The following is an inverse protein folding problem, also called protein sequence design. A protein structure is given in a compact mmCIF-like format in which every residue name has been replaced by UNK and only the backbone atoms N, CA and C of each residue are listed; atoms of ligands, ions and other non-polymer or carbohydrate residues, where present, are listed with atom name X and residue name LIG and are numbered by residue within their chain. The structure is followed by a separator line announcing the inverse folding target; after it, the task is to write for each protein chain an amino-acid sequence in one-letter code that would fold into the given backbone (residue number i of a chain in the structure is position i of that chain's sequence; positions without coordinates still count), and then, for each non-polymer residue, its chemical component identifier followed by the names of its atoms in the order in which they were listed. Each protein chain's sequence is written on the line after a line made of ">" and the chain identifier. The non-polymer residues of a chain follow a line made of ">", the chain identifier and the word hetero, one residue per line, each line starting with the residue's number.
data_IF_331624101326
#
_entry.id   IF_331624101326
#
_cell.length_a   1.000
_cell.length_b   1.000
_cell.length_c   1.000
_cell.angle_alpha   90.00
_cell.angle_beta   90.00
_cell.angle_gamma   90.00
#
_symmetry.space_group_name_H-M   'P 1'
#
loop_
_entity.id
_entity.type
_entity.pdbx_description
1 polymer ?
#
# COMPACT_ATOMS: atom_id res chain seq x y z
N UNK A 1 -0.85 18.49 28.21
CA UNK A 1 -0.78 17.18 27.44
C UNK A 1 -1.18 17.50 26.18
N UNK A 2 -0.27 17.93 25.68
CA UNK A 2 -0.36 18.04 23.87
C UNK A 2 -1.03 16.73 23.26
N UNK A 3 -2.09 17.33 22.82
CA UNK A 3 -2.75 17.06 21.35
C UNK A 3 -1.52 17.66 19.88
N UNK A 4 -0.28 16.92 19.52
CA UNK A 4 -0.24 17.37 18.21
C UNK A 4 -1.28 16.69 16.97
N UNK A 5 -2.36 17.64 17.05
CA UNK A 5 -2.95 17.40 15.27
C UNK A 5 -1.68 18.01 14.50
N UNK A 6 -1.84 17.11 13.37
CA UNK A 6 -0.78 17.58 12.17
C UNK A 6 -1.64 17.77 11.47
N UNK A 7 -2.08 19.07 11.30
CA UNK A 7 -3.18 19.92 9.86
C UNK A 7 -2.92 18.94 8.74
N UNK A 8 -2.66 18.31 8.10
CA UNK A 8 -2.03 18.39 6.69
C UNK A 8 -3.02 19.29 5.65
N UNK A 9 -3.23 20.35 6.09
CA UNK A 9 -3.60 21.23 4.74
C UNK A 9 -2.76 22.12 4.75
N UNK A 10 -2.88 22.11 3.43
CA UNK A 10 -1.90 22.75 2.45
C UNK A 10 -0.18 22.51 2.88
N UNK A 11 0.60 21.80 1.89
CA UNK A 11 1.96 21.57 2.28
C UNK A 11 2.85 22.94 2.48
N UNK A 12 4.16 22.61 3.17
CA UNK A 12 5.44 22.71 2.84
C UNK A 12 5.56 22.61 1.56
N UNK A 13 6.48 23.50 0.78
CA UNK A 13 7.26 23.25 -0.45
C UNK A 13 7.47 21.63 -0.80
N UNK A 14 7.57 20.44 -0.51
CA UNK A 14 7.74 19.10 -0.98
C UNK A 14 6.27 18.17 -0.59
N UNK A 15 5.42 18.69 -0.32
CA UNK A 15 4.48 17.87 -0.54
C UNK A 15 3.41 17.70 -1.78
N UNK A 16 3.35 16.69 -2.67
CA UNK A 16 2.01 16.82 -3.35
C UNK A 16 1.14 17.34 -3.38
N UNK A 17 0.74 18.54 -4.20
CA UNK A 17 -0.70 19.20 -3.48
C UNK A 17 -2.27 18.31 -4.41
N UNK A 18 -2.89 18.55 -3.06
CA UNK A 18 -4.09 17.65 -2.89
C UNK A 18 -3.75 16.76 -1.55
N UNK A 19 -3.29 16.93 -0.58
CA UNK A 19 -3.45 16.16 0.61
C UNK A 19 -4.38 16.95 1.14
N UNK A 20 -5.37 16.00 1.73
CA UNK A 20 -6.52 16.38 2.70
C UNK A 20 -6.52 15.48 3.75
N UNK A 21 -7.05 15.52 5.05
CA UNK A 21 -6.89 14.46 5.89
C UNK A 21 -6.21 15.13 7.42
N UNK A 22 -5.99 14.50 8.68
CA UNK A 22 -5.44 14.74 9.92
C UNK A 22 -5.05 13.35 10.18
N UNK A 23 -3.65 13.83 10.65
CA UNK A 23 -2.73 12.36 11.86
C UNK A 23 -2.72 13.16 13.17
N UNK A 24 -3.13 12.37 13.84
CA UNK A 24 -2.98 12.86 15.71
C UNK A 24 -2.14 11.75 16.03
N UNK A 25 -1.48 11.93 16.89
CA UNK A 25 -0.86 11.48 17.62
C UNK A 25 -0.87 11.28 19.08
N UNK A 26 -1.30 10.75 20.14
CA UNK A 26 -1.44 10.58 21.05
C UNK A 26 -0.45 9.25 22.20
N UNK A 27 -0.61 9.78 23.68
CA UNK A 27 -0.25 8.58 24.15
C UNK A 27 -0.84 7.42 24.20
N UNK A 28 -2.41 6.87 23.63
CA UNK A 28 -2.87 5.95 23.30
C UNK A 28 -2.83 5.02 21.89
N UNK A 29 -2.24 5.89 21.07
CA UNK A 29 -1.56 5.41 19.66
C UNK A 29 -1.97 6.83 18.61
N UNK A 30 -1.55 6.49 17.27
CA UNK A 30 -1.88 7.35 15.93
C UNK A 30 -3.54 6.98 15.16
N UNK A 31 -3.60 7.84 14.61
CA UNK A 31 -4.63 7.92 13.63
C UNK A 31 -4.75 8.77 12.92
N UNK A 32 -5.18 8.18 11.48
CA UNK A 32 -5.18 9.06 10.51
C UNK A 32 -6.76 9.23 10.46
N UNK A 33 -7.44 10.24 9.67
CA UNK A 33 -8.64 10.93 9.12
C UNK A 33 -9.04 11.09 8.55
N UNK A 34 -9.88 10.75 7.39
CA UNK A 34 -10.48 11.09 6.03
C UNK A 34 -8.85 11.62 5.48
N UNK A 35 -7.66 10.79 5.37
CA UNK A 35 -6.78 11.54 4.31
C UNK A 35 -7.49 11.47 2.68
N UNK A 36 -7.19 11.63 1.96
CA UNK A 36 -6.97 12.24 0.59
C UNK A 36 -5.80 12.35 0.03
N UNK A 37 -5.03 11.63 -0.06
CA UNK A 37 -3.74 12.38 -1.09
C UNK A 37 -3.28 10.58 -2.32
N UNK A 38 -2.31 11.36 -2.90
CA UNK A 38 -1.43 10.57 -3.51
C UNK A 38 0.08 10.71 -3.64
N UNK A 39 0.40 9.77 -2.57
CA UNK A 39 2.14 9.13 -2.50
C UNK A 39 2.62 8.55 -3.84
N UNK A 40 4.11 8.86 -3.88
CA UNK A 40 4.91 7.82 -4.80
C UNK A 40 5.00 7.30 -3.76
N UNK A 41 5.66 5.69 -4.46
CA UNK A 41 5.76 4.73 -3.42
C UNK A 41 6.50 3.64 -4.79
N UNK A 42 7.37 3.90 -5.04
CA UNK A 42 8.15 3.74 -5.93
C UNK A 42 9.09 2.66 -5.43
N UNK A 43 10.05 3.19 -4.03
CA UNK A 43 11.24 2.90 -3.60
C UNK A 43 10.70 1.82 -2.90
N UNK A 44 8.96 1.93 -1.95
CA UNK A 44 8.98 0.83 -1.12
C UNK A 44 8.28 -0.50 -2.63
N UNK A 45 8.21 -0.55 -3.52
CA UNK A 45 7.41 -1.52 -4.18
C UNK A 45 8.36 -2.07 -5.25
N UNK A 46 9.51 -1.37 -5.60
CA UNK A 46 10.61 -1.96 -6.30
C UNK A 46 11.06 -3.09 -6.10
N UNK A 47 11.44 -3.96 -7.04
CA UNK A 47 11.20 -4.14 -8.30
C UNK A 47 10.31 -3.86 -8.89
N UNK A 48 8.95 -4.47 -8.28
CA UNK A 48 6.96 -4.35 -8.54
C UNK A 48 7.36 -2.57 -9.24
N UNK A 49 6.65 -2.66 -10.71
CA UNK A 49 6.64 -1.15 -10.98
C UNK A 49 4.96 -0.39 -10.44
N UNK A 50 5.27 -0.07 -9.04
CA UNK A 50 4.18 0.39 -8.55
C UNK A 50 4.46 2.21 -8.74
N UNK A 51 3.65 3.01 -9.45
CA UNK A 51 4.10 4.14 -9.21
C UNK A 51 3.91 5.21 -7.83
N UNK A 52 2.53 4.79 -7.60
CA UNK A 52 1.67 6.11 -6.48
C UNK A 52 0.61 5.51 -6.30
N UNK A 53 0.85 5.38 -4.84
CA UNK A 53 -0.66 5.34 -4.36
C UNK A 53 -1.64 5.90 -3.71
N UNK A 54 -3.15 6.25 -3.73
CA UNK A 54 -3.54 6.96 -3.93
C UNK A 54 -5.04 6.95 -2.48
N UNK A 55 -4.87 7.77 -1.58
CA UNK A 55 -6.08 7.12 -0.65
C UNK A 55 -7.14 8.18 -0.98
N UNK A 56 -8.87 7.59 -0.61
CA UNK A 56 -10.07 8.08 -0.78
C UNK A 56 -10.52 7.99 0.93
N UNK A 57 -10.98 8.67 1.33
CA UNK A 57 -11.65 9.22 2.51
C UNK A 57 -10.83 7.96 3.59
N UNK A 58 -9.59 7.56 3.66
CA UNK A 58 -8.84 6.55 4.35
C UNK A 58 -8.85 6.87 6.03
N UNK A 59 -9.16 6.15 6.40
CA UNK A 59 -9.01 6.68 8.29
C UNK A 59 -8.18 5.23 9.00
N UNK A 60 -7.64 4.88 9.80
CA UNK A 60 -7.26 3.96 10.53
C UNK A 60 -6.90 4.60 11.55
N UNK A 61 -6.98 3.56 12.46
CA UNK A 61 -6.62 4.22 13.84
C UNK A 61 -5.50 2.95 14.99
N UNK A 62 -4.66 3.29 14.85
CA UNK A 62 -3.57 2.31 16.06
C UNK A 62 -3.92 2.35 17.53
N UNK A 63 -3.58 1.78 18.46
CA UNK A 63 -3.81 2.25 19.66
C UNK A 63 -3.34 0.71 20.37
N UNK A 64 -2.41 0.95 21.80
CA UNK A 64 -1.48 -0.20 22.20
C UNK A 64 -0.44 -1.11 20.85
N UNK A 65 -0.25 -0.39 20.22
CA UNK A 65 0.44 -1.67 19.11
C UNK A 65 0.02 -2.16 18.17
N UNK A 66 -1.80 -2.15 17.98
CA UNK A 66 -2.20 -2.90 17.09
C UNK A 66 -3.43 -1.84 16.47
N UNK A 67 -3.74 -2.36 15.55
CA UNK A 67 -4.94 -1.82 14.45
C UNK A 67 -5.94 -2.11 15.00
N UNK A 68 -6.59 -1.03 14.87
CA UNK A 68 -8.25 -0.73 15.47
C UNK A 68 -9.26 -0.76 14.68
N UNK A 69 -9.39 0.28 13.83
CA UNK A 69 -10.02 -0.05 13.00
C UNK A 69 -9.39 0.86 11.98
N UNK A 70 -10.01 0.41 10.10
CA UNK A 70 -9.44 1.29 9.13
C UNK A 70 -10.79 1.10 7.88
N UNK A 71 -10.71 2.26 7.45
CA UNK A 71 -11.83 2.37 6.22
C UNK A 71 -11.51 3.65 5.22
N UNK A 72 -12.25 3.56 4.23
CA UNK A 72 -11.69 4.32 3.04
C UNK A 72 -11.49 3.56 1.85
N UNK A 73 -10.62 4.13 0.62
CA UNK A 73 -10.25 3.77 -0.52
C UNK A 73 -9.16 3.24 -0.93
N UNK A 74 -8.51 2.58 -1.34
CA UNK A 74 -6.78 2.62 -1.38
C UNK A 74 -6.72 2.30 -2.94
N UNK A 75 -6.05 2.86 -4.28
CA UNK A 75 -5.69 2.63 -5.43
C UNK A 75 -4.05 2.66 -5.77
N UNK A 76 -3.33 1.70 -5.85
CA UNK A 76 -2.40 1.68 -6.48
C UNK A 76 -2.25 1.72 -8.55
N UNK A 77 -1.45 2.80 -8.29
CA UNK A 77 -0.67 3.01 -9.95
C UNK A 77 -0.06 2.48 -9.81
N UNK A 78 0.70 1.88 -11.61
CA UNK A 78 1.86 1.34 -12.26
C UNK A 78 2.44 1.89 -12.86
N UNK A 79 3.53 1.88 -13.32
CA UNK A 79 4.33 2.74 -14.28
C UNK A 79 3.68 1.20 -15.40
N UNK A 80 4.09 1.20 -17.04
CA UNK A 80 3.78 0.28 -17.86
C UNK A 80 4.64 -0.01 -18.22
N UNK A 81 6.08 -0.27 -17.97
CA UNK A 81 7.35 -1.01 -17.34
C UNK A 81 7.32 -2.91 -17.13
N UNK A 82 6.38 -3.20 -17.30
CA UNK A 82 6.69 -4.73 -16.99
C UNK A 82 5.71 -4.76 -17.75
N UNK A 83 6.22 -6.31 -18.99
CA UNK A 83 5.65 -6.60 -20.03
C UNK A 83 4.66 -7.92 -19.92
N UNK A 84 3.55 -7.94 -19.85
CA UNK A 84 2.71 -8.96 -19.41
C UNK A 84 2.10 -8.44 -18.58
N UNK A 85 1.75 -7.76 -18.00
CA UNK A 85 1.24 -6.98 -16.55
C UNK A 85 0.11 -5.98 -17.32
N UNK A 86 -0.81 -6.40 -17.78
CA UNK A 86 -1.85 -5.11 -18.36
C UNK A 86 -2.52 -4.60 -16.82
N UNK A 87 -1.99 -3.65 -16.28
CA UNK A 87 -2.68 -3.05 -15.05
C UNK A 87 -3.16 -1.44 -15.35
N UNK A 88 -3.13 -1.29 -16.76
CA UNK A 88 -3.56 0.72 -16.89
C UNK A 88 -4.40 1.17 -16.05
N UNK A 89 -5.47 -0.20 -15.26
CA UNK A 89 -6.75 0.72 -13.91
C UNK A 89 -5.98 0.60 -13.24
N UNK A 90 -4.80 0.40 -12.48
CA UNK A 90 -4.36 -0.25 -11.17
C UNK A 90 -5.13 -1.26 -10.39
N UNK A 91 -4.60 -0.96 -9.33
CA UNK A 91 -5.45 -2.07 -8.18
C UNK A 91 -5.84 -1.36 -6.78
N UNK A 92 -7.37 -1.78 -6.98
CA UNK A 92 -7.79 -0.84 -5.62
C UNK A 92 -8.10 -2.11 -4.66
N UNK A 93 -8.69 -1.32 -3.63
CA UNK A 93 -8.80 -2.45 -2.39
C UNK A 93 -9.62 -1.15 -0.98
N UNK A 94 -9.90 -2.26 0.22
CA UNK A 94 -10.26 -1.29 1.32
C UNK A 94 -9.48 -1.80 1.89
N UNK A 95 -8.60 -0.66 3.30
CA UNK A 95 -8.64 -1.06 4.07
C UNK A 95 -9.43 -1.46 5.09
N UNK A 96 -8.45 -2.52 6.01
CA UNK A 96 -9.04 -3.30 6.85
C UNK A 96 -7.86 -3.43 8.19
N UNK A 97 -8.34 -3.74 9.21
CA UNK A 97 -7.07 -4.35 10.31
C UNK A 97 -7.46 -6.04 10.58
N UNK A 98 -6.01 -6.62 10.31
CA UNK A 98 -5.78 -8.11 10.05
C UNK A 98 -5.01 -8.75 10.87
N UNK A 99 -5.55 -9.09 12.31
CA UNK A 99 -5.11 -8.83 13.78
C UNK A 99 -4.34 -7.45 14.36
N UNK A 100 -2.88 -7.10 14.62
CA UNK A 100 -2.68 -6.16 15.29
C UNK A 100 -2.24 -5.55 13.79
N UNK A 101 -2.35 -5.99 12.48
CA UNK A 101 -1.73 -4.86 11.07
C UNK A 101 -2.93 -4.16 10.40
N UNK A 102 -2.36 -3.34 10.03
CA UNK A 102 -3.25 -2.46 8.77
C UNK A 102 -2.95 -3.59 8.01
N UNK A 103 -4.07 -3.68 6.99
CA UNK A 103 -3.81 -4.54 5.71
C UNK A 103 -4.53 -3.74 4.41
N UNK A 104 -4.01 -3.24 3.56
CA UNK A 104 -4.32 -2.72 2.14
C UNK A 104 -4.02 -3.75 1.66
N UNK A 105 -5.67 -4.47 1.17
CA UNK A 105 -5.76 -5.62 0.32
C UNK A 105 -5.93 -5.00 -1.08
N UNK A 106 -4.74 -5.27 -2.22
CA UNK A 106 -5.05 -4.65 -3.84
C UNK A 106 -5.19 -5.77 -4.33
N UNK A 107 -6.27 -5.41 -5.30
CA UNK A 107 -6.33 -6.48 -6.27
C UNK A 107 -6.89 -5.98 -7.95
N UNK A 108 -5.95 -5.75 -8.77
CA UNK A 108 -6.37 -5.65 -10.05
C UNK A 108 -7.67 -6.18 -10.69
N UNK A 109 -7.95 -4.97 -11.59
CA UNK A 109 -9.49 -5.73 -12.52
C UNK A 109 -9.85 -7.26 -12.47
N UNK A 110 -8.52 -7.71 -13.20
CA UNK A 110 -8.43 -9.05 -13.68
C UNK A 110 -9.11 -10.10 -12.61
N UNK A 111 -8.54 -9.89 -11.16
CA UNK A 111 -8.20 -10.31 -10.07
C UNK A 111 -7.19 -11.57 -9.92
N UNK A 112 -6.43 -11.31 -11.25
CA UNK A 112 -5.03 -12.16 -11.27
C UNK A 112 -4.09 -11.23 -10.77
N UNK A 113 -4.22 -10.49 -10.45
CA UNK A 113 -2.54 -9.78 -9.59
C UNK A 113 -3.72 -9.16 -8.15
N UNK A 114 -2.64 -9.05 -7.24
CA UNK A 114 -2.97 -9.17 -5.98
C UNK A 114 -1.54 -8.28 -5.12
N UNK A 115 -1.73 -7.44 -4.29
CA UNK A 115 -0.92 -6.80 -3.78
C UNK A 115 -1.29 -6.88 -2.18
N UNK A 116 -0.74 -7.12 -1.15
CA UNK A 116 -1.30 -7.11 0.15
C UNK A 116 0.08 -6.46 0.67
N UNK A 117 -0.53 -5.19 1.40
CA UNK A 117 0.60 -4.39 2.13
C UNK A 117 -0.17 -4.10 3.58
N UNK A 118 0.97 -5.11 4.35
CA UNK A 118 0.64 -4.74 5.64
C UNK A 118 1.55 -3.64 6.81
N UNK A 119 0.92 -3.02 7.73
CA UNK A 119 1.63 -2.14 8.14
C UNK A 119 1.42 -2.50 9.77
N UNK A 120 2.28 -2.24 10.81
CA UNK A 120 2.23 -2.23 12.38
C UNK A 120 2.82 -1.16 12.46
N UNK A 121 2.22 -1.18 13.86
CA UNK A 121 2.37 0.24 14.52
C UNK A 121 3.72 0.54 14.75
N UNK A 122 4.85 -0.17 14.77
CA UNK A 122 6.43 0.07 14.78
C UNK A 122 7.15 1.12 13.43
N UNK A 123 6.06 0.76 12.77
CA UNK A 123 6.13 1.26 11.23
C UNK A 123 6.95 0.05 10.49
N UNK A 124 6.73 -1.24 11.01
CA UNK A 124 7.31 -2.47 9.66
C UNK A 124 6.34 -2.62 8.61
N UNK A 125 7.01 -2.85 7.74
CA UNK A 125 5.87 -2.97 6.43
C UNK A 125 6.44 -4.49 5.88
N UNK A 126 5.82 -5.12 5.39
CA UNK A 126 5.45 -6.13 4.44
C UNK A 126 4.48 -5.82 3.49
N UNK A 127 5.25 -5.99 2.29
CA UNK A 127 4.35 -6.44 0.84
C UNK A 127 4.65 -7.39 0.41
N UNK A 128 3.54 -7.89 0.16
CA UNK A 128 3.25 -9.40 -0.86
C UNK A 128 2.76 -9.39 -2.25
N UNK A 129 3.45 -9.24 -3.25
CA UNK A 129 2.81 -9.09 -4.52
C UNK A 129 2.33 -10.95 -5.31
N UNK A 130 1.29 -11.21 -5.58
CA UNK A 130 0.90 -12.49 -5.91
C UNK A 130 0.17 -12.24 -7.34
N UNK A 131 1.03 -12.93 -8.21
CA UNK A 131 0.46 -12.83 -9.81
C UNK A 131 0.01 -14.51 -10.09
N UNK A 132 -1.56 -14.37 -9.97
CA UNK A 132 -1.61 -15.70 -10.29
C UNK A 132 -2.19 -16.06 -12.00
N UNK A 133 -1.49 -16.41 -12.96
CA UNK A 133 -1.41 -17.03 -14.03
C UNK A 133 -0.20 -17.61 -14.37
N UNK A 134 -0.31 -18.87 -15.15
CA UNK A 134 1.01 -19.78 -15.81
C UNK A 134 1.20 -18.37 -17.02
N UNK A 135 2.62 -17.99 -16.46
CA UNK A 135 3.49 -17.16 -17.19
C UNK A 135 4.56 -17.67 -17.55
N UNK A 136 4.83 -18.80 -18.00
CA UNK A 136 5.74 -19.51 -18.40
C UNK A 136 6.84 -18.65 -19.42
N UNK A 137 6.14 -17.72 -20.36
CA UNK A 137 7.12 -17.11 -21.21
C UNK A 137 7.43 -16.32 -20.67
N UNK A 138 7.53 -15.76 -18.90
CA UNK A 138 7.79 -14.30 -18.43
C UNK A 138 8.72 -15.25 -17.39
N UNK A 139 8.29 -16.29 -17.13
CA UNK A 139 9.06 -16.84 -15.80
C UNK A 139 10.59 -16.12 -15.57
N UNK A 140 11.23 -16.42 -16.78
CA UNK A 140 12.72 -15.74 -16.42
C UNK A 140 12.65 -14.22 -16.10
N UNK A 141 12.14 -13.38 -16.58
CA UNK A 141 11.80 -12.43 -16.30
C UNK A 141 11.35 -11.79 -14.88
N UNK A 142 9.91 -12.47 -14.62
CA UNK A 142 9.62 -12.86 -13.30
C UNK A 142 11.13 -12.66 -12.28
N UNK A 143 11.60 -14.08 -12.27
CA UNK A 143 12.30 -14.49 -11.94
C UNK A 143 13.64 -13.34 -11.62
N UNK A 144 13.96 -12.74 -12.30
CA UNK A 144 15.09 -11.46 -12.19
C UNK A 144 14.44 -10.11 -11.57
N UNK A 145 13.17 -10.34 -11.68
CA UNK A 145 12.51 -9.42 -10.79
C UNK A 145 12.39 -9.96 -9.41
N UNK A 146 12.71 -10.98 -8.63
CA UNK A 146 12.46 -11.04 -7.36
C UNK A 146 11.24 -11.92 -7.18
N UNK A 147 10.04 -11.94 -8.18
CA UNK A 147 9.34 -13.16 -8.35
C UNK A 147 9.59 -14.51 -8.19
N UNK A 148 9.09 -15.60 -7.31
CA UNK A 148 9.28 -16.97 -7.29
C UNK A 148 7.92 -17.74 -7.52
N UNK A 149 8.09 -18.77 -8.04
CA UNK A 149 7.65 -19.71 -8.41
C UNK A 149 6.69 -20.33 -7.18
N UNK A 150 4.94 -20.25 -7.05
CA UNK A 150 4.81 -21.28 -6.18
C UNK A 150 3.62 -21.28 -7.02
N UNK A 151 2.54 -22.82 -5.97
CA UNK A 151 1.45 -22.59 -6.71
C UNK A 151 0.41 -22.01 -7.18
N UNK A 152 0.08 -22.22 -8.48
CA UNK A 152 -0.64 -21.46 -9.59
C UNK A 152 -0.18 -19.83 -9.59
N UNK A 153 1.29 -19.78 -9.86
CA UNK A 153 1.69 -18.27 -10.23
C UNK A 153 2.98 -17.96 -9.85
N UNK A 154 3.14 -16.80 -9.53
CA UNK A 154 4.26 -16.01 -9.15
C UNK A 154 4.01 -15.19 -7.61
N UNK A 155 4.83 -15.22 -6.82
CA UNK A 155 5.14 -14.38 -5.53
C UNK A 155 6.22 -13.56 -5.37
N UNK A 156 6.10 -12.32 -4.95
CA UNK A 156 7.28 -11.35 -4.70
C UNK A 156 7.03 -10.76 -2.92
N UNK A 157 7.99 -11.46 -2.00
CA UNK A 157 7.57 -10.38 -0.48
C UNK A 157 8.43 -9.35 -0.65
N UNK A 158 8.58 -8.45 -0.28
CA UNK A 158 9.18 -7.22 0.06
C UNK A 158 8.59 -6.64 2.14
N UNK A 159 10.11 -6.70 2.56
CA UNK A 159 9.95 -5.97 4.14
C UNK A 159 11.00 -4.95 4.11
N UNK A 160 10.22 -3.79 4.91
CA UNK A 160 11.02 -2.66 5.73
C UNK A 160 10.60 -1.75 6.20
N UNK A 161 11.02 -0.82 6.49
CA UNK A 161 10.42 -0.31 8.13
C UNK A 161 10.51 1.69 7.43
N UNK A 162 9.55 2.16 8.01
CA UNK A 162 9.45 4.29 7.63
C UNK A 162 10.22 4.36 8.76
#
# INVERSE_FOLDING_TARGET
>A
MGRAEILLSRGNAQFVPGIAGSVSRGFSGVSVNNLSATLPVRALFAPFPAENIQFEGFSARFAAGRCMEASGQVRLTLSDTMPGLNLQNGMLGQPRCDGAQLLLPLVSQSAMERADIRLSADGSYTVTIMLNADRGDQAAALNLAGFRSVAGGYRLVQKGRF
#
